data_IF_497526511588
#
_entry.id   IF_497526511588
#
_cell.length_a   1.000
_cell.length_b   1.000
_cell.length_c   1.000
_cell.angle_alpha   90.00
_cell.angle_beta   90.00
_cell.angle_gamma   90.00
#
_symmetry.space_group_name_H-M   'P 1'
#
loop_
_entity.id
_entity.type
_entity.pdbx_description
1 polymer ?
#
# COMPACT_ATOMS: atom_id res chain seq x y z
N UNK A 1 -2.82 49.91 -28.37
CA UNK A 1 -2.80 49.33 -27.14
C UNK A 1 -3.60 48.60 -27.40
N UNK A 2 -3.41 46.70 -27.48
CA UNK A 2 -4.74 45.72 -27.35
C UNK A 2 -3.62 44.39 -26.69
N UNK A 3 -4.21 44.44 -25.74
CA UNK A 3 -3.60 43.74 -24.48
C UNK A 3 -4.74 42.58 -24.47
N UNK A 4 -4.43 41.63 -25.47
CA UNK A 4 -5.22 40.30 -25.44
C UNK A 4 -4.91 39.49 -24.00
N UNK A 5 -6.39 39.21 -22.85
CA UNK A 5 -5.72 38.45 -21.76
C UNK A 5 -6.74 37.27 -21.84
N UNK A 6 -5.99 36.34 -22.00
CA UNK A 6 -5.54 35.05 -22.45
C UNK A 6 -6.01 34.18 -20.93
N UNK A 7 -7.15 34.56 -20.64
CA UNK A 7 -7.88 33.63 -19.30
C UNK A 7 -7.68 31.81 -19.69
N UNK A 8 -6.73 31.82 -18.64
CA UNK A 8 -6.36 30.34 -18.22
C UNK A 8 -7.54 29.68 -17.78
N UNK A 9 -8.33 29.13 -18.60
CA UNK A 9 -9.51 27.82 -17.91
C UNK A 9 -8.99 26.92 -17.41
N UNK A 10 -9.05 26.64 -16.11
CA UNK A 10 -8.50 25.41 -15.39
C UNK A 10 -9.42 24.85 -15.04
N UNK A 11 -9.66 23.19 -16.25
CA UNK A 11 -10.47 22.49 -16.17
C UNK A 11 -10.20 21.66 -14.79
N UNK A 12 -11.38 21.41 -14.11
CA UNK A 12 -11.74 20.81 -12.97
C UNK A 12 -12.18 19.33 -13.19
N UNK A 13 -11.07 18.67 -13.31
CA UNK A 13 -11.28 17.05 -13.70
C UNK A 13 -12.50 16.44 -12.12
N UNK A 14 -12.99 15.64 -12.67
CA UNK A 14 -13.71 14.47 -11.48
C UNK A 14 -12.25 14.17 -10.65
N UNK A 15 -11.67 14.34 -9.20
CA UNK A 15 -11.42 13.42 -8.45
C UNK A 15 -12.10 11.75 -8.52
N UNK A 16 -11.36 11.17 -10.23
CA UNK A 16 -11.39 9.73 -9.42
C UNK A 16 -11.32 9.45 -8.81
N UNK A 17 -11.87 8.27 -7.64
CA UNK A 17 -11.01 7.90 -6.62
C UNK A 17 -10.22 6.37 -7.41
N UNK A 18 -9.20 6.67 -6.62
CA UNK A 18 -7.95 5.45 -7.83
C UNK A 18 -8.16 4.40 -6.68
N UNK A 19 -8.02 3.17 -7.54
CA UNK A 19 -8.84 2.06 -7.30
C UNK A 19 -7.56 1.82 -6.07
N UNK A 20 -7.61 0.49 -5.11
CA UNK A 20 -6.40 0.46 -3.96
C UNK A 20 -6.03 -1.08 -4.84
N UNK A 21 -4.69 -1.04 -5.16
CA UNK A 21 -3.70 -2.06 -5.85
C UNK A 21 -4.47 -3.46 -4.82
N UNK A 22 -5.35 -4.31 -5.75
CA UNK A 22 -5.42 -5.86 -5.35
C UNK A 22 -4.64 -6.51 -5.45
N UNK A 23 -3.63 -6.95 -4.55
CA UNK A 23 -2.79 -8.38 -4.21
C UNK A 23 -3.29 -9.79 -5.28
N UNK A 24 -4.25 -9.97 -4.57
CA UNK A 24 -5.06 -11.13 -5.43
C UNK A 24 -5.13 -11.47 -6.75
N UNK A 25 -4.95 -10.35 -7.59
CA UNK A 25 -5.08 -10.12 -8.64
C UNK A 25 -3.56 -9.90 -9.21
N UNK A 26 -2.64 -10.01 -8.25
CA UNK A 26 -1.46 -9.99 -8.61
C UNK A 26 -0.20 -11.26 -8.64
N UNK A 27 0.90 -11.68 -9.39
CA UNK A 27 1.43 -12.50 -9.16
C UNK A 27 2.48 -11.95 -7.83
N UNK A 28 3.06 -13.05 -7.12
CA UNK A 28 3.89 -12.73 -5.48
C UNK A 28 4.97 -11.83 -5.98
N UNK A 29 5.53 -12.31 -7.14
CA UNK A 29 6.48 -11.23 -7.36
C UNK A 29 5.95 -9.63 -7.54
N UNK A 30 5.32 -9.65 -8.59
CA UNK A 30 4.63 -8.26 -8.70
C UNK A 30 3.78 -7.29 -7.95
N UNK A 31 3.25 -8.08 -6.39
CA UNK A 31 3.01 -7.67 -5.05
C UNK A 31 4.67 -7.16 -4.09
N UNK A 32 5.06 -8.08 -4.41
CA UNK A 32 6.81 -7.78 -3.34
C UNK A 32 7.28 -6.46 -4.41
N UNK A 33 7.26 -6.41 -5.82
CA UNK A 33 7.66 -5.33 -5.98
C UNK A 33 6.72 -3.77 -6.03
N UNK A 34 5.63 -3.86 -5.49
CA UNK A 34 4.90 -3.18 -5.11
C UNK A 34 4.93 -2.29 -3.55
N UNK A 35 5.17 -3.43 -3.14
CA UNK A 35 5.56 -3.01 -1.58
C UNK A 35 7.15 -2.21 -1.52
N UNK A 36 8.06 -3.12 -2.17
CA UNK A 36 9.27 -2.39 -2.82
C UNK A 36 9.40 -0.64 -3.02
N UNK A 37 8.56 -1.07 -4.05
CA UNK A 37 8.53 1.00 -4.67
C UNK A 37 7.88 1.82 -3.97
N UNK A 38 6.77 0.92 -3.61
CA UNK A 38 5.68 1.90 -2.56
C UNK A 38 6.60 2.41 -1.14
N UNK A 39 7.08 1.80 -0.64
CA UNK A 39 7.72 1.65 0.93
C UNK A 39 6.50 1.71 1.87
N UNK A 40 5.56 1.88 1.94
CA UNK A 40 3.94 1.83 2.52
C UNK A 40 3.27 1.89 1.72
N UNK A 41 2.17 0.91 1.60
CA UNK A 41 1.13 0.61 0.78
C UNK A 41 -0.51 -0.33 0.98
N UNK A 42 -1.13 0.44 1.28
CA UNK A 42 -2.27 -0.36 1.48
C UNK A 42 -2.77 -0.57 0.52
N UNK A 43 -3.36 -2.33 0.72
CA UNK A 43 -3.43 -3.27 -0.21
C UNK A 43 -4.94 -3.99 -0.10
N UNK A 44 -5.93 -4.03 -1.19
CA UNK A 44 -6.76 -5.44 -0.77
C UNK A 44 -6.54 -6.98 -1.12
N UNK A 45 -6.82 -7.91 -0.11
CA UNK A 45 -6.21 -8.98 0.59
C UNK A 45 -7.30 -10.01 0.32
N UNK A 46 -8.53 -9.36 0.24
CA UNK A 46 -9.68 -10.10 -0.59
C UNK A 46 -10.84 -9.49 -0.49
N UNK A 47 -11.96 -10.07 -0.73
CA UNK A 47 -13.31 -9.06 -1.48
C UNK A 47 -14.24 -8.52 -0.31
N UNK A 48 -13.56 -7.90 1.06
CA UNK A 48 -13.89 -7.01 2.34
C UNK A 48 -12.29 -6.99 2.85
N UNK A 49 -11.69 -7.45 2.84
CA UNK A 49 -10.15 -7.50 3.40
C UNK A 49 -8.93 -6.67 3.01
N UNK A 50 -8.12 -6.13 3.65
CA UNK A 50 -7.07 -4.91 3.32
C UNK A 50 -6.15 -5.00 4.25
N UNK A 51 -4.83 -4.35 3.96
CA UNK A 51 -3.69 -4.71 5.15
C UNK A 51 -3.22 -3.42 4.30
N UNK A 52 -2.03 -2.76 5.47
CA UNK A 52 -0.91 -1.84 4.95
C UNK A 52 0.00 -2.74 5.07
N UNK A 53 1.04 -2.74 4.33
CA UNK A 53 2.01 -3.63 4.21
C UNK A 53 3.27 -2.41 3.80
N UNK A 54 4.12 -2.62 4.35
CA UNK A 54 5.34 -2.02 4.42
C UNK A 54 7.06 -2.81 4.04
N UNK A 55 7.90 -2.36 3.25
CA UNK A 55 8.84 -2.31 2.60
C UNK A 55 10.30 -2.67 4.06
N UNK A 56 9.85 -2.12 5.25
CA UNK A 56 11.11 -2.27 6.57
C UNK A 56 10.64 -1.26 7.62
N UNK A 57 11.06 -1.86 8.53
CA UNK A 57 10.69 -0.71 9.69
C UNK A 57 10.97 0.51 9.89
N UNK A 58 11.50 1.33 8.95
CA UNK A 58 11.49 2.58 8.32
C UNK A 58 10.45 3.18 8.13
N UNK A 59 9.19 2.60 7.76
CA UNK A 59 7.86 3.26 7.05
C UNK A 59 6.99 2.75 8.45
N UNK A 60 7.31 2.06 10.12
CA UNK A 60 6.35 1.88 10.77
C UNK A 60 6.43 3.46 11.60
N UNK A 61 5.51 3.54 12.27
CA UNK A 61 5.45 4.74 13.48
C UNK A 61 6.91 4.34 14.52
N UNK A 62 7.38 5.40 15.37
CA UNK A 62 8.43 5.12 16.47
C UNK A 62 7.91 4.01 17.49
N UNK A 63 8.63 3.04 18.01
CA UNK A 63 8.56 1.71 19.17
C UNK A 63 8.01 1.03 18.18
N UNK A 64 7.04 0.71 16.87
CA UNK A 64 7.06 -0.39 16.31
C UNK A 64 8.06 -1.08 15.63
N UNK A 65 7.73 -2.10 15.79
CA UNK A 65 8.64 -3.77 15.23
C UNK A 65 7.58 -3.75 13.94
N UNK A 66 8.54 -4.78 13.07
CA UNK A 66 8.05 -5.24 12.27
C UNK A 66 7.59 -6.79 12.13
N UNK A 67 6.48 -7.67 11.44
CA UNK A 67 6.15 -8.80 11.40
C UNK A 67 6.36 -9.17 10.08
N UNK A 68 6.00 -10.68 9.48
CA UNK A 68 6.49 -10.59 7.77
C UNK A 68 4.82 -10.64 7.50
N UNK A 69 4.37 -10.22 6.30
CA UNK A 69 2.77 -9.93 6.04
C UNK A 69 2.80 -10.95 4.62
N UNK A 70 2.03 -11.99 4.97
CA UNK A 70 2.06 -13.24 3.82
C UNK A 70 0.59 -13.30 3.71
N UNK A 71 0.45 -12.47 2.26
CA UNK A 71 -0.70 -12.99 1.34
C UNK A 71 -1.05 -13.69 0.35
N UNK A 72 -2.61 -13.83 0.20
CA UNK A 72 -2.68 -14.27 -1.21
C UNK A 72 -2.80 -13.83 -2.22
N UNK A 73 -1.69 -14.47 -2.94
CA UNK A 73 -1.79 -14.00 -4.66
C UNK A 73 -2.31 -15.01 -5.90
N UNK A 74 -2.42 -14.47 -6.82
CA UNK A 74 -2.86 -15.08 -8.14
C UNK A 74 -2.09 -16.43 -7.97
N UNK A 75 -0.92 -16.65 -7.93
CA UNK A 75 0.28 -17.64 -8.29
C UNK A 75 0.39 -18.44 -6.73
N UNK A 76 0.61 -17.77 -5.88
CA UNK A 76 1.14 -18.29 -4.82
C UNK A 76 -0.04 -17.52 -3.86
N UNK A 77 -0.29 -18.94 -2.71
CA UNK A 77 -1.69 -18.79 -2.32
C UNK A 77 -1.05 -18.13 -0.56
N UNK A 78 0.80 -17.94 0.00
CA UNK A 78 1.49 -17.84 0.81
C UNK A 78 2.36 -17.01 0.57
N UNK A 79 2.48 -15.57 -0.31
CA UNK A 79 3.39 -15.43 -0.76
C UNK A 79 3.65 -13.74 0.43
N UNK A 80 4.70 -13.92 0.28
CA UNK A 80 5.51 -12.95 1.34
C UNK A 80 5.30 -11.69 0.60
N UNK A 81 4.37 -10.57 0.95
CA UNK A 81 4.41 -9.58 0.45
C UNK A 81 5.40 -8.47 0.76
N UNK A 82 5.55 -8.02 2.28
CA UNK A 82 6.25 -7.52 3.37
C UNK A 82 6.02 -7.57 4.54
N UNK A 83 5.71 -6.66 5.15
CA UNK A 83 5.66 -6.70 6.37
C UNK A 83 4.50 -5.70 7.18
N UNK A 84 4.04 -5.97 8.25
CA UNK A 84 3.15 -5.13 9.07
C UNK A 84 3.75 -4.30 9.99
N UNK A 85 3.49 -3.44 10.35
CA UNK A 85 3.70 -2.95 11.94
C UNK A 85 3.30 -2.99 12.90
N UNK A 86 3.95 -3.43 14.09
CA UNK A 86 3.42 -4.48 15.05
C UNK A 86 3.65 -3.43 16.38
N UNK A 87 3.04 -3.35 17.44
CA UNK A 87 3.40 -2.74 18.96
C UNK A 87 3.74 -3.65 19.35
N UNK A 88 4.59 -3.85 20.15
CA UNK A 88 5.50 -4.83 20.63
C UNK A 88 4.90 -4.90 22.03
N UNK A 89 4.23 -3.58 22.70
CA UNK A 89 3.73 -3.72 23.82
C UNK A 89 2.52 -4.36 24.23
N UNK A 90 1.98 -3.64 23.31
CA UNK A 90 0.19 -4.22 22.84
C UNK A 90 -0.19 -5.75 21.97
N UNK A 91 0.79 -5.74 21.49
CA UNK A 91 0.44 -6.79 20.15
C UNK A 91 1.72 -8.03 20.36
N UNK A 92 2.20 -7.67 21.09
CA UNK A 92 3.94 -8.48 21.46
C UNK A 92 4.85 -8.78 20.23
N UNK A 93 5.22 -9.31 20.74
CA UNK A 93 7.08 -8.94 19.35
C UNK A 93 6.39 -10.25 18.18
N UNK A 94 5.98 -10.90 18.14
CA UNK A 94 5.40 -11.66 17.12
C UNK A 94 4.20 -12.05 16.61
N UNK A 95 3.47 -10.28 16.79
CA UNK A 95 2.05 -10.28 16.85
C UNK A 95 0.97 -10.84 17.21
N UNK A 96 -0.14 -10.50 17.19
CA UNK A 96 -1.62 -10.46 17.93
C UNK A 96 -1.65 -12.33 17.72
#
# INVERSE_FOLDING_TARGET
MRRLALGLLLATSPAAAQPRPDVTAMTCAEAGALVARAGAVVVTTGPATYTRVVRDVSFCVIEKSTEPDFERTRDVPNCFVGYRCVDPFSEGRDGP
#
